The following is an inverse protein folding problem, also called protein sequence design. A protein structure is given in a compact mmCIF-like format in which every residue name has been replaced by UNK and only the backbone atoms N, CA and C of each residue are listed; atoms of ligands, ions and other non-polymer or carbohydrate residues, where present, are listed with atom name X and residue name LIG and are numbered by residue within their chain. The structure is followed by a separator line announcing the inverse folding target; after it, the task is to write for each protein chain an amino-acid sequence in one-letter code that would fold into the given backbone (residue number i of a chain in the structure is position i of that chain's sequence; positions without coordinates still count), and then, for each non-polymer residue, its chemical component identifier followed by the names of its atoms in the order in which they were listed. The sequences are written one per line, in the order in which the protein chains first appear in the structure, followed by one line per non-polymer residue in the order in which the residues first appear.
data_IF_136776315058
#
_entry.id   IF_136776315058
#
_cell.length_a   1.000
_cell.length_b   1.000
_cell.length_c   1.000
_cell.angle_alpha   90.00
_cell.angle_beta   90.00
_cell.angle_gamma   90.00
#
_symmetry.space_group_name_H-M   'P 1'
#
loop_
_entity.id
_entity.type
_entity.pdbx_description
1 polymer ?
#
# COMPACT_ATOMS: atom_id res chain seq x y z
N UNK A 1 1.59 26.30 35.88
CA UNK A 1 1.86 25.32 35.21
C UNK A 1 2.05 24.14 36.67
N UNK A 2 1.28 23.20 37.58
CA UNK A 2 0.61 22.04 36.79
C UNK A 2 -0.82 21.88 37.04
N UNK A 3 -1.71 21.97 35.65
CA UNK A 3 -2.93 20.94 36.17
C UNK A 3 -3.00 20.09 36.14
N UNK A 4 -3.04 19.10 37.26
CA UNK A 4 -2.80 17.45 37.21
C UNK A 4 -4.67 17.64 36.71
N UNK A 5 -5.08 16.49 35.86
CA UNK A 5 -6.37 15.95 35.47
C UNK A 5 -6.12 14.38 35.09
N UNK A 6 -6.24 13.83 35.97
CA UNK A 6 -7.52 12.42 35.31
C UNK A 6 -6.81 11.27 34.55
N UNK A 7 -6.49 9.93 35.35
CA UNK A 7 -6.91 8.62 35.04
C UNK A 7 -7.80 8.80 33.32
N UNK A 8 -7.61 7.66 32.48
CA UNK A 8 -8.57 7.06 31.56
C UNK A 8 -8.05 5.90 31.84
N UNK A 9 -8.01 4.30 31.84
CA UNK A 9 -8.02 2.89 31.39
C UNK A 9 -7.97 3.15 30.16
N UNK A 10 -6.96 2.69 29.70
CA UNK A 10 -6.89 2.54 28.40
C UNK A 10 -7.67 1.23 28.35
N UNK A 11 -8.92 0.79 27.76
CA UNK A 11 -9.25 -0.48 27.00
C UNK A 11 -8.24 -0.94 26.29
N UNK A 12 -7.58 -2.03 26.22
CA UNK A 12 -6.73 -2.61 25.16
C UNK A 12 -7.50 -3.16 24.46
N UNK A 13 -7.14 -2.56 22.80
CA UNK A 13 -7.69 -2.81 21.77
C UNK A 13 -7.27 -4.03 21.44
N UNK A 14 -8.43 -5.39 21.24
CA UNK A 14 -8.01 -6.41 20.78
C UNK A 14 -7.90 -6.36 19.67
N UNK A 15 -6.27 -7.03 19.19
CA UNK A 15 -5.29 -6.96 17.71
C UNK A 15 -5.61 -5.87 17.22
N UNK A 16 -4.22 -4.78 16.69
CA UNK A 16 -3.58 -3.33 16.28
C UNK A 16 -3.70 -3.87 14.99
N UNK A 17 -3.87 -4.78 14.20
CA UNK A 17 -3.37 -5.46 12.62
C UNK A 17 -5.19 -5.45 11.84
N UNK A 18 -5.03 -4.99 10.61
CA UNK A 18 -5.83 -4.95 9.83
C UNK A 18 -5.86 -7.15 9.37
N UNK A 19 -7.16 -7.55 9.02
CA UNK A 19 -6.92 -9.18 8.46
C UNK A 19 -5.79 -9.69 7.81
N UNK A 20 -5.29 -10.56 8.05
CA UNK A 20 -4.00 -11.22 7.45
C UNK A 20 -3.05 -10.30 7.61
N UNK A 21 -2.65 -9.21 8.72
CA UNK A 21 -1.80 -9.12 9.36
C UNK A 21 -1.61 -9.72 10.85
N UNK A 22 -0.12 -10.02 11.49
CA UNK A 22 0.50 -10.04 12.25
C UNK A 22 1.49 -9.19 12.69
N UNK A 23 2.07 -8.98 13.86
CA UNK A 23 2.95 -8.70 14.36
C UNK A 23 4.56 -9.09 13.69
N UNK A 24 4.13 -10.15 12.91
CA UNK A 24 5.70 -10.95 12.88
C UNK A 24 5.92 -10.33 10.98
N UNK A 25 4.98 -10.50 10.36
CA UNK A 25 4.29 -9.79 8.99
C UNK A 25 4.81 -8.25 9.04
N UNK A 26 4.55 -7.46 10.27
CA UNK A 26 4.83 -5.91 10.63
C UNK A 26 6.29 -5.79 10.65
N UNK A 27 6.71 -6.54 11.41
CA UNK A 27 8.10 -6.69 11.72
C UNK A 27 9.22 -6.85 10.63
N UNK A 28 8.83 -8.41 9.96
CA UNK A 28 9.56 -8.30 8.22
C UNK A 28 9.38 -7.00 7.26
N UNK A 29 8.04 -6.36 7.05
CA UNK A 29 8.11 -5.61 6.41
C UNK A 29 8.93 -4.05 6.78
N UNK A 30 8.81 -3.86 7.76
CA UNK A 30 9.79 -2.81 8.97
C UNK A 30 10.76 -2.97 8.65
N UNK A 31 11.33 -4.32 8.59
CA UNK A 31 12.98 -4.34 8.65
C UNK A 31 13.37 -4.44 7.36
N UNK A 32 12.47 -4.67 5.82
CA UNK A 32 12.83 -4.73 4.63
C UNK A 32 12.82 -3.28 4.50
N UNK A 33 12.05 -2.41 4.86
CA UNK A 33 11.94 -0.62 4.23
C UNK A 33 13.18 -0.16 4.93
N UNK A 34 13.47 -0.75 6.22
CA UNK A 34 14.47 -0.23 7.31
C UNK A 34 15.88 -0.17 6.80
N UNK A 35 16.19 -1.73 5.72
CA UNK A 35 17.55 -1.59 5.39
C UNK A 35 17.71 -1.55 4.04
N UNK A 36 16.22 -1.22 3.35
CA UNK A 36 16.26 -0.56 2.15
C UNK A 36 17.13 0.01 1.50
N UNK A 37 18.06 0.27 0.59
CA UNK A 37 18.78 1.56 0.14
C UNK A 37 18.06 2.43 -0.77
N UNK A 38 18.34 3.35 -0.97
CA UNK A 38 17.80 4.44 -1.83
C UNK A 38 17.79 4.04 -3.65
N UNK A 39 18.74 3.54 -3.98
CA UNK A 39 18.80 2.71 -5.18
C UNK A 39 17.76 1.14 -5.62
N UNK A 40 17.76 0.54 -4.06
CA UNK A 40 16.66 -0.32 -4.23
C UNK A 40 15.33 0.07 -4.20
N UNK A 41 14.69 1.18 -3.69
CA UNK A 41 13.41 1.75 -3.17
C UNK A 41 13.19 2.10 -4.52
N UNK A 42 13.70 3.25 -5.72
CA UNK A 42 13.74 3.58 -7.03
C UNK A 42 13.78 2.39 -7.81
N UNK A 43 14.57 1.46 -7.82
CA UNK A 43 14.43 0.23 -8.60
C UNK A 43 13.23 -0.63 -8.19
N UNK A 44 11.95 -0.27 -7.42
CA UNK A 44 11.13 -1.30 -6.55
C UNK A 44 9.99 -0.26 -7.50
N UNK A 45 10.13 1.16 -6.95
CA UNK A 45 9.30 1.60 -8.00
C UNK A 45 9.55 1.80 -9.64
N UNK A 46 10.13 1.51 -10.16
CA UNK A 46 10.30 1.96 -11.97
C UNK A 46 10.01 0.42 -12.54
N UNK A 47 10.03 -0.55 -11.56
CA UNK A 47 9.45 -2.14 -11.80
C UNK A 47 8.22 -2.11 -12.07
N UNK A 48 7.52 -1.56 -11.08
CA UNK A 48 5.85 -1.28 -11.21
C UNK A 48 5.83 -1.31 -12.66
N UNK A 49 6.35 -0.30 -13.43
CA UNK A 49 5.81 -0.08 -14.97
C UNK A 49 6.93 -0.93 -15.63
N UNK A 50 7.61 -1.71 -15.43
CA UNK A 50 8.14 -3.00 -16.00
C UNK A 50 7.60 -3.97 -16.26
N UNK A 51 6.31 -4.22 -15.87
CA UNK A 51 5.34 -5.67 -16.08
C UNK A 51 5.12 -6.08 -17.62
N UNK A 52 5.67 -6.81 -18.04
CA UNK A 52 5.93 -7.71 -19.21
C UNK A 52 4.61 -7.58 -19.58
N UNK A 53 4.03 -7.04 -21.03
CA UNK A 53 2.62 -7.05 -21.52
C UNK A 53 1.65 -5.95 -21.03
N UNK A 54 2.14 -4.94 -20.04
CA UNK A 54 1.71 -3.77 -19.50
C UNK A 54 2.15 -2.82 -20.00
N UNK A 55 1.39 -1.31 -20.32
CA UNK A 55 1.67 -0.36 -20.93
C UNK A 55 1.70 0.58 -20.01
N UNK A 56 2.35 1.70 -19.25
CA UNK A 56 1.50 2.70 -18.27
C UNK A 56 1.80 3.73 -19.55
N UNK A 57 0.17 4.77 -19.23
CA UNK A 57 -0.20 5.66 -20.21
C UNK A 57 -0.86 6.67 -19.48
N UNK A 58 -0.85 7.82 -19.65
CA UNK A 58 -1.58 8.98 -19.11
C UNK A 58 -2.90 8.91 -19.88
N UNK A 59 -3.88 9.25 -18.83
CA UNK A 59 -5.41 8.88 -19.56
C UNK A 59 -6.33 10.04 -18.43
N UNK A 60 -7.14 11.01 -19.49
CA UNK A 60 -8.14 11.88 -19.09
C UNK A 60 -8.99 11.05 -17.96
N UNK A 61 -8.85 11.79 -16.29
CA UNK A 61 -9.60 11.05 -15.45
C UNK A 61 -10.98 10.87 -16.11
N UNK A 62 -11.71 11.42 -16.74
CA UNK A 62 -13.10 11.23 -17.42
C UNK A 62 -12.97 9.92 -18.23
N UNK A 63 -12.06 9.47 -19.01
CA UNK A 63 -12.24 8.16 -19.51
C UNK A 63 -12.03 7.19 -18.94
N UNK A 64 -11.44 6.90 -17.59
CA UNK A 64 -11.17 5.79 -16.78
C UNK A 64 -12.30 5.05 -17.18
N UNK A 65 -13.68 5.50 -16.68
CA UNK A 65 -14.37 3.98 -16.41
C UNK A 65 -14.77 3.30 -18.08
N UNK A 66 -14.73 3.85 -19.02
CA UNK A 66 -14.47 3.46 -20.52
C UNK A 66 -13.20 2.18 -20.79
N UNK A 67 -11.88 2.92 -20.30
CA UNK A 67 -11.28 1.92 -20.70
C UNK A 67 -11.16 0.87 -19.74
N UNK A 68 -11.54 1.01 -18.62
CA UNK A 68 -11.69 -0.36 -17.90
C UNK A 68 -12.35 -1.42 -18.24
N UNK A 69 -13.75 -0.96 -18.85
CA UNK A 69 -14.58 -1.65 -19.48
C UNK A 69 -14.12 -2.25 -20.77
N UNK A 70 -13.31 -1.37 -21.52
CA UNK A 70 -12.42 -2.06 -22.62
C UNK A 70 -11.53 -2.80 -22.51
N UNK A 71 -10.98 -2.74 -21.23
CA UNK A 71 -9.70 -4.14 -20.88
C UNK A 71 -10.37 -5.21 -19.90
N UNK A 72 -11.86 -4.71 -19.45
CA UNK A 72 -12.38 -6.34 -18.74
C UNK A 72 -13.02 -6.91 -20.13
N UNK A 73 -13.53 -6.03 -21.40
CA UNK A 73 -14.05 -6.90 -22.23
C UNK A 73 -13.02 -7.65 -23.06
N UNK A 74 -11.95 -7.03 -23.33
CA UNK A 74 -10.44 -7.53 -23.85
C UNK A 74 -10.05 -9.15 -23.13
N UNK A 75 -10.09 -9.27 -21.74
CA UNK A 75 -9.90 -10.27 -20.98
C UNK A 75 -10.75 -11.20 -20.77
N UNK A 76 -11.71 -11.28 -21.11
CA UNK A 76 -13.31 -12.08 -21.63
C UNK A 76 -13.39 -12.56 -22.79
N UNK A 77 -12.49 -12.27 -23.64
CA UNK A 77 -12.66 -12.64 -25.10
C UNK A 77 -11.27 -13.89 -25.24
#
# INVERSE_FOLDING_TARGET
MHIVAAGGERKVKENEFPPGWDAERVRRVLAHYESQSEEEAVAEDEAAFETKGQTVMEVPSELVPMIRELIANHKAA
#
